data_IF_291364055277
#
_entry.id   IF_291364055277
#
_cell.length_a   1.000
_cell.length_b   1.000
_cell.length_c   1.000
_cell.angle_alpha   90.00
_cell.angle_beta   90.00
_cell.angle_gamma   90.00
#
_symmetry.space_group_name_H-M   'P 1'
#
loop_
_entity.id
_entity.type
_entity.pdbx_description
1 polymer ?
#
# COMPACT_ATOMS: atom_id res chain seq x y z
N UNK A 1 23.13 3.94 12.45
CA UNK A 1 24.09 3.11 12.39
C UNK A 1 24.85 2.85 11.09
N UNK A 2 25.94 2.72 11.60
CA UNK A 2 26.77 3.02 10.28
C UNK A 2 27.88 1.47 10.35
N UNK A 3 28.23 1.21 9.01
CA UNK A 3 28.73 -0.08 8.92
C UNK A 3 29.86 -0.02 7.66
N UNK A 4 30.98 -0.11 7.80
CA UNK A 4 32.15 -0.64 7.01
C UNK A 4 31.73 -2.30 5.90
N UNK A 5 31.88 -1.45 4.45
CA UNK A 5 32.11 -2.76 4.21
C UNK A 5 33.48 -3.71 3.86
N UNK A 6 33.62 -4.63 4.19
CA UNK A 6 34.80 -5.78 4.80
C UNK A 6 35.02 -6.98 3.79
N UNK A 7 34.05 -7.33 2.67
CA UNK A 7 33.94 -7.83 1.41
C UNK A 7 32.93 -7.84 0.82
N UNK A 8 32.95 -8.21 -0.77
CA UNK A 8 32.19 -7.94 -1.91
C UNK A 8 32.35 -9.22 -2.58
N UNK A 9 31.08 -10.01 -2.89
CA UNK A 9 31.68 -11.25 -3.55
C UNK A 9 30.36 -11.15 -4.46
N UNK A 10 30.46 -11.23 -5.28
CA UNK A 10 29.28 -10.63 -6.63
C UNK A 10 28.44 -9.43 -6.53
N UNK A 11 27.27 -10.10 -5.86
CA UNK A 11 25.97 -9.38 -5.39
C UNK A 11 25.96 -9.07 -4.12
N UNK A 12 26.59 -10.20 -2.98
CA UNK A 12 26.67 -10.17 -1.63
C UNK A 12 27.70 -9.56 -0.92
N UNK A 13 27.26 -8.69 -0.31
CA UNK A 13 28.09 -8.01 0.24
C UNK A 13 28.12 -7.71 1.85
N UNK A 14 29.42 -8.51 3.06
CA UNK A 14 29.19 -8.38 3.98
C UNK A 14 29.80 -6.96 4.66
N UNK A 15 29.59 -6.45 5.49
CA UNK A 15 29.28 -5.51 6.40
C UNK A 15 30.07 -5.65 7.89
N UNK A 16 30.71 -4.74 8.30
CA UNK A 16 30.79 -4.92 9.70
C UNK A 16 30.41 -3.42 10.29
N UNK A 17 29.44 -3.69 11.67
CA UNK A 17 29.30 -2.48 12.30
C UNK A 17 29.87 -1.79 12.85
N UNK A 18 30.01 -0.92 12.76
CA UNK A 18 31.09 0.15 13.76
C UNK A 18 30.90 0.16 15.55
N UNK A 19 29.49 0.05 15.28
CA UNK A 19 28.98 0.35 16.98
C UNK A 19 29.49 -0.90 17.77
N UNK A 20 29.37 -2.24 17.09
CA UNK A 20 29.48 -3.33 17.75
C UNK A 20 30.79 -4.66 17.33
N UNK A 21 31.30 -4.32 15.92
CA UNK A 21 31.99 -5.23 14.91
C UNK A 21 31.11 -6.16 14.45
N UNK A 22 29.86 -6.62 14.68
CA UNK A 22 29.09 -7.39 13.72
C UNK A 22 28.82 -7.57 12.54
N UNK A 23 29.25 -8.93 11.87
CA UNK A 23 28.76 -8.89 10.88
C UNK A 23 27.74 -8.74 9.95
N UNK A 24 26.97 -7.84 8.62
CA UNK A 24 26.22 -8.72 8.21
C UNK A 24 25.89 -9.31 7.30
N UNK A 25 24.85 -10.02 6.37
CA UNK A 25 24.64 -10.00 5.02
C UNK A 25 23.93 -9.39 4.39
N UNK A 26 24.46 -8.35 3.02
CA UNK A 26 22.99 -7.67 2.36
C UNK A 26 23.53 -8.40 0.71
N UNK A 27 22.42 -7.70 0.34
CA UNK A 27 22.62 -7.85 -0.88
C UNK A 27 22.60 -6.44 -1.71
N UNK A 28 23.84 -6.26 -2.28
CA UNK A 28 24.30 -4.70 -3.50
C UNK A 28 23.58 -4.11 -3.50
N UNK A 29 22.13 -4.93 -3.91
CA UNK A 29 20.49 -4.25 -4.33
C UNK A 29 20.27 -3.66 -2.77
N UNK A 30 20.48 -3.98 -2.11
CA UNK A 30 19.83 -3.56 -0.90
C UNK A 30 20.55 -2.57 0.13
N UNK A 31 21.79 -2.22 -0.46
CA UNK A 31 22.75 -1.02 -0.02
C UNK A 31 22.57 0.16 -0.70
N UNK A 32 22.76 1.03 0.01
CA UNK A 32 23.27 2.71 -0.34
C UNK A 32 24.62 2.75 -0.49
N UNK A 33 24.97 3.13 -1.57
CA UNK A 33 26.74 3.42 -1.79
C UNK A 33 26.42 4.92 -1.66
N UNK A 34 26.80 5.30 -1.32
CA UNK A 34 27.28 7.00 -1.15
C UNK A 34 28.51 7.47 -1.82
N UNK A 35 28.71 8.02 -2.52
CA UNK A 35 30.04 9.08 -3.35
C UNK A 35 30.79 9.52 -2.49
N UNK A 36 31.82 9.61 -2.61
CA UNK A 36 32.70 10.71 -1.60
C UNK A 36 31.98 12.11 -1.33
N UNK A 37 32.09 12.48 -0.09
CA UNK A 37 31.30 13.48 0.29
C UNK A 37 31.53 15.40 -0.76
N UNK A 38 32.39 15.28 -1.01
CA UNK A 38 32.42 16.20 -2.25
C UNK A 38 31.49 16.30 -3.52
N UNK A 39 31.27 15.02 -3.93
CA UNK A 39 30.65 15.33 -5.46
C UNK A 39 29.76 16.29 -5.19
N UNK A 40 29.27 17.23 -6.62
CA UNK A 40 28.38 17.97 -6.81
C UNK A 40 26.59 17.19 -6.81
N UNK A 41 25.62 17.71 -6.15
CA UNK A 41 24.72 17.46 -6.24
C UNK A 41 23.74 17.71 -7.42
N UNK A 42 23.14 16.53 -7.93
CA UNK A 42 21.94 17.39 -9.21
C UNK A 42 20.69 17.78 -8.30
N UNK A 43 20.52 19.07 -9.11
CA UNK A 43 19.42 19.79 -9.01
C UNK A 43 18.60 19.93 -9.87
N UNK A 44 17.24 19.44 -10.38
CA UNK A 44 16.57 18.62 -9.22
C UNK A 44 17.19 17.26 -9.44
N UNK A 45 17.09 16.60 -8.49
CA UNK A 45 17.82 15.00 -8.14
C UNK A 45 17.10 14.51 -7.03
N UNK A 46 18.05 13.65 -6.66
CA UNK A 46 17.92 12.18 -6.04
C UNK A 46 19.33 12.36 -5.11
N UNK A 47 18.91 12.08 -3.47
CA UNK A 47 20.13 12.11 -2.63
C UNK A 47 19.78 10.92 -1.32
N UNK A 48 20.28 11.18 0.09
CA UNK A 48 20.21 10.37 0.74
C UNK A 48 20.46 11.66 1.87
N UNK A 49 19.10 11.69 2.80
CA UNK A 49 18.85 13.39 3.26
C UNK A 49 19.12 12.90 4.74
N UNK A 50 19.76 13.45 5.64
CA UNK A 50 19.08 13.28 7.02
C UNK A 50 18.11 14.58 7.35
N UNK A 51 17.44 13.49 8.47
CA UNK A 51 16.16 13.70 9.30
C UNK A 51 16.66 13.24 10.61
N UNK A 52 16.24 14.49 11.39
CA UNK A 52 16.70 13.55 12.99
C UNK A 52 17.50 13.00 13.50
N UNK A 53 18.07 12.72 12.79
CA UNK A 53 19.98 11.91 12.94
C UNK A 53 19.81 10.85 12.41
N UNK A 54 18.56 10.70 11.17
CA UNK A 54 18.74 9.64 10.88
C UNK A 54 18.86 9.66 9.19
N UNK A 55 19.21 8.80 8.16
CA UNK A 55 19.21 9.09 6.91
C UNK A 55 17.88 8.15 6.05
N UNK A 56 17.41 9.34 5.39
CA UNK A 56 16.40 8.58 4.59
C UNK A 56 16.24 9.08 2.70
N UNK A 57 15.77 8.20 2.14
CA UNK A 57 16.01 8.47 0.52
C UNK A 57 14.91 9.98 0.38
N UNK A 58 15.63 10.70 0.01
CA UNK A 58 14.96 11.80 -0.82
C UNK A 58 14.93 12.92 -2.00
N UNK A 59 13.94 13.88 -2.57
CA UNK A 59 14.06 14.23 -3.64
C UNK A 59 14.64 15.52 -3.44
N UNK A 60 15.52 16.08 -4.24
CA UNK A 60 15.57 17.52 -4.52
C UNK A 60 15.07 18.73 -5.13
N UNK A 61 14.21 19.13 -4.92
CA UNK A 61 13.76 20.11 -5.63
C UNK A 61 14.50 21.13 -6.11
N UNK A 62 14.57 21.99 -5.50
CA UNK A 62 16.03 22.73 -6.35
C UNK A 62 16.89 23.78 -5.28
N UNK A 63 17.76 24.66 -4.94
CA UNK A 63 18.89 25.35 -4.50
C UNK A 63 18.69 26.83 -4.17
N UNK A 64 18.86 27.11 -3.17
CA UNK A 64 19.06 28.43 -3.23
C UNK A 64 20.04 28.87 -2.26
N UNK A 65 21.32 29.40 -2.37
CA UNK A 65 22.12 30.29 -1.32
C UNK A 65 22.27 28.98 -0.33
N UNK A 66 23.44 27.87 -1.12
CA UNK A 66 23.52 26.61 -0.25
C UNK A 66 22.22 25.59 0.46
N UNK A 67 21.28 26.42 0.26
CA UNK A 67 20.43 25.17 0.95
C UNK A 67 19.62 24.58 0.01
N UNK A 68 19.31 23.39 0.04
CA UNK A 68 18.33 22.35 -0.71
C UNK A 68 16.90 22.55 -0.54
N UNK A 69 15.71 22.65 -0.88
CA UNK A 69 14.78 22.53 -0.49
C UNK A 69 14.87 20.67 -1.22
N UNK A 70 13.90 19.74 -0.29
CA UNK A 70 13.94 18.48 -0.53
C UNK A 70 12.79 17.84 -0.07
N UNK A 71 12.44 17.28 -0.85
CA UNK A 71 11.15 16.45 -0.44
C UNK A 71 11.58 14.87 0.53
N UNK A 72 11.02 14.39 1.55
CA UNK A 72 10.83 12.89 2.08
C UNK A 72 9.91 12.58 1.89
N UNK A 73 10.00 11.31 2.33
CA UNK A 73 8.61 10.60 2.60
C UNK A 73 7.53 10.81 2.88
N UNK A 74 7.91 11.86 4.63
CA UNK A 74 6.74 12.39 5.64
C UNK A 74 6.57 13.69 5.39
N UNK A 75 7.46 14.55 4.71
CA UNK A 75 7.56 15.93 4.77
C UNK A 75 8.40 16.40 3.42
N UNK A 76 8.20 17.89 3.42
CA UNK A 76 9.26 19.06 3.05
C UNK A 76 10.47 19.24 4.18
N UNK A 77 11.23 19.51 3.77
CA UNK A 77 12.31 20.60 4.42
C UNK A 77 13.49 21.24 3.62
N UNK A 78 13.78 21.71 4.63
CA UNK A 78 15.58 22.88 4.13
C UNK A 78 16.61 22.01 4.95
N UNK A 79 17.61 21.91 4.07
CA UNK A 79 18.96 21.30 4.48
C UNK A 79 19.87 22.06 4.35
N UNK A 80 20.94 21.90 4.83
CA UNK A 80 22.31 22.17 4.06
C UNK A 80 23.20 21.00 3.80
N UNK A 81 24.36 21.48 3.13
CA UNK A 81 24.73 20.30 2.09
C UNK A 81 25.73 19.20 3.00
N UNK A 82 26.28 19.02 4.40
CA UNK A 82 26.67 18.20 5.06
C UNK A 82 25.32 17.17 5.45
N UNK A 83 24.17 17.69 5.23
CA UNK A 83 23.21 16.90 5.91
C UNK A 83 21.96 15.98 4.36
N UNK A 84 23.18 16.15 3.16
CA UNK A 84 22.67 15.57 2.11
C UNK A 84 24.20 14.62 1.80
N UNK A 85 23.48 13.18 1.37
CA UNK A 85 24.42 12.64 0.49
C UNK A 85 24.71 12.35 -1.18
N UNK A 86 25.15 12.73 -2.15
CA UNK A 86 24.92 12.20 -3.57
C UNK A 86 24.65 10.42 -3.83
N UNK A 87 23.48 10.45 -4.63
CA UNK A 87 23.08 9.03 -5.01
C UNK A 87 24.02 8.22 -5.30
N UNK A 88 24.84 7.23 -5.69
CA UNK A 88 25.61 6.73 -6.81
C UNK A 88 24.48 6.31 -7.48
N UNK A 89 25.06 5.89 -8.90
CA UNK A 89 23.65 5.39 -9.67
C UNK A 89 22.91 4.25 -9.23
N UNK A 90 23.36 3.40 -8.54
CA UNK A 90 22.62 1.95 -8.22
C UNK A 90 21.52 2.43 -6.87
N UNK A 91 22.01 3.95 -6.31
CA UNK A 91 21.24 4.37 -4.93
C UNK A 91 20.56 5.32 -6.05
N UNK A 92 20.48 6.04 -6.90
CA UNK A 92 19.59 7.16 -7.39
C UNK A 92 18.83 6.17 -8.29
N UNK A 93 18.79 5.10 -9.01
CA UNK A 93 17.73 4.29 -9.02
C UNK A 93 16.67 3.49 -8.12
N UNK A 94 16.78 3.12 -7.13
CA UNK A 94 16.48 2.43 -5.80
C UNK A 94 15.26 3.86 -5.32
N UNK A 95 16.37 5.31 -5.61
CA UNK A 95 15.34 6.40 -5.07
C UNK A 95 14.56 6.94 -5.51
N UNK A 96 14.69 6.59 -6.87
CA UNK A 96 13.61 6.89 -7.99
C UNK A 96 12.70 6.14 -7.98
N UNK A 97 13.07 4.56 -7.69
CA UNK A 97 12.08 3.63 -7.65
C UNK A 97 10.71 3.63 -6.43
N UNK A 98 11.64 3.80 -5.18
CA UNK A 98 10.70 4.14 -4.15
C UNK A 98 9.88 5.05 -3.98
N UNK A 99 10.21 6.40 -4.77
CA UNK A 99 9.12 7.59 -4.77
C UNK A 99 8.32 7.53 -5.61
N UNK A 100 8.38 6.53 -6.90
CA UNK A 100 7.46 6.03 -7.85
C UNK A 100 6.76 5.18 -7.36
N UNK A 101 6.95 4.16 -6.46
CA UNK A 101 6.19 3.59 -5.93
C UNK A 101 4.82 4.10 -4.75
N UNK A 102 5.70 4.91 -3.88
CA UNK A 102 5.25 5.75 -3.21
C UNK A 102 4.02 6.37 -3.82
N UNK A 103 4.26 7.10 -4.82
CA UNK A 103 3.24 8.13 -5.57
C UNK A 103 2.15 6.94 -6.01
N UNK A 104 3.14 6.04 -6.79
CA UNK A 104 1.38 5.15 -7.14
C UNK A 104 0.72 4.61 -6.03
N UNK A 105 1.06 4.25 -4.23
CA UNK A 105 0.46 3.74 -3.66
C UNK A 105 -0.63 5.02 -2.82
N UNK A 106 -0.07 6.34 -2.92
CA UNK A 106 -0.96 7.46 -2.55
C UNK A 106 -1.82 7.70 -3.35
N UNK A 107 -1.94 7.49 -4.90
CA UNK A 107 -2.88 7.63 -5.99
C UNK A 107 -3.81 6.30 -5.73
N UNK A 108 -3.21 5.50 -5.54
CA UNK A 108 -4.38 4.03 -5.43
C UNK A 108 -5.12 4.15 -4.35
N UNK A 109 -4.61 4.93 -3.20
CA UNK A 109 -5.57 5.12 -1.64
C UNK A 109 -6.46 6.36 -1.85
N UNK A 110 -5.71 7.51 -2.48
CA UNK A 110 -6.77 8.29 -2.85
C UNK A 110 -7.78 8.17 -3.89
N UNK A 111 -7.58 7.23 -4.88
CA UNK A 111 -8.31 6.88 -5.88
C UNK A 111 -9.56 5.30 -5.79
N UNK A 112 -8.95 4.84 -4.43
CA UNK A 112 -10.28 3.90 -3.45
C UNK A 112 -11.01 4.78 -2.46
N UNK A 113 -10.10 6.17 -1.81
CA UNK A 113 -11.07 6.43 -1.10
C UNK A 113 -12.22 7.93 -1.90
N UNK A 114 -11.82 8.17 -2.76
CA UNK A 114 -13.10 8.53 -3.86
C UNK A 114 -13.72 7.40 -4.10
N UNK A 115 -13.46 6.31 -4.45
CA UNK A 115 -14.73 5.55 -5.02
C UNK A 115 -15.48 4.92 -3.69
N UNK A 116 -15.16 5.51 -2.54
CA UNK A 116 -16.39 5.06 -1.75
C UNK A 116 -16.06 3.63 -1.06
N UNK A 117 -17.18 2.75 -0.22
CA UNK A 117 -17.25 1.59 0.21
C UNK A 117 -18.12 0.73 -0.46
N UNK A 118 -18.00 -0.61 -0.31
CA UNK A 118 -18.98 -1.45 -0.71
C UNK A 118 -20.21 -1.09 0.23
N UNK A 119 -21.58 -1.58 -0.75
CA UNK A 119 -22.40 -1.30 -0.56
C UNK A 119 -23.51 -2.49 -0.81
N UNK A 120 -24.52 -2.48 0.28
CA UNK A 120 -25.43 -3.76 0.24
C UNK A 120 -26.21 -3.31 -0.75
N UNK A 121 -26.86 -4.07 -1.57
CA UNK A 121 -28.09 -3.68 -3.01
C UNK A 121 -29.08 -3.22 -2.31
N UNK A 122 -29.76 -2.57 -3.21
CA UNK A 122 -31.07 -2.02 -2.56
C UNK A 122 -32.02 -3.26 -1.99
N UNK A 123 -32.84 -3.03 -0.74
CA UNK A 123 -33.80 -3.81 -0.42
C UNK A 123 -33.38 -5.02 0.23
N UNK A 124 -31.72 -5.52 0.00
CA UNK A 124 -31.24 -6.68 0.97
C UNK A 124 -31.07 -6.49 2.39
N UNK A 125 -31.76 -7.34 2.68
CA UNK A 125 -31.80 -7.59 4.05
C UNK A 125 -30.80 -9.19 5.15
N UNK A 126 -30.07 -9.05 5.67
CA UNK A 126 -29.50 -10.33 5.78
C UNK A 126 -30.15 -10.82 6.91
N UNK A 127 -30.30 -12.40 6.35
CA UNK A 127 -30.96 -14.03 7.61
C UNK A 127 -29.59 -14.27 8.41
N UNK A 128 -29.95 -14.89 9.18
CA UNK A 128 -29.37 -16.10 9.73
C UNK A 128 -28.93 -17.16 9.36
N UNK A 129 -27.54 -17.25 9.27
CA UNK A 129 -27.45 -18.15 8.27
C UNK A 129 -26.40 -17.95 6.92
N UNK A 130 -26.83 -16.47 6.71
CA UNK A 130 -26.78 -15.93 5.40
C UNK A 130 -24.93 -15.99 5.05
N UNK A 131 -24.18 -16.28 4.15
CA UNK A 131 -22.73 -15.61 3.92
C UNK A 131 -22.70 -14.18 3.68
N UNK A 132 -21.76 -13.51 4.34
CA UNK A 132 -21.84 -12.15 4.20
C UNK A 132 -20.19 -11.34 4.27
N UNK A 133 -19.82 -10.09 3.81
CA UNK A 133 -18.64 -9.76 4.02
C UNK A 133 -18.94 -8.85 5.00
N UNK A 134 -18.01 -8.24 6.09
CA UNK A 134 -18.29 -7.35 7.44
C UNK A 134 -16.63 -6.76 7.23
N UNK A 135 -17.35 -5.50 7.15
CA UNK A 135 -15.98 -4.77 7.28
C UNK A 135 -15.89 -4.04 9.27
N UNK A 136 -14.00 -4.35 9.54
CA UNK A 136 -13.51 -4.49 10.48
C UNK A 136 -12.32 -4.10 10.20
N UNK A 137 -12.03 -2.94 11.76
CA UNK A 137 -10.84 -2.60 11.55
C UNK A 137 -10.52 -1.74 10.39
N UNK A 138 -11.19 -1.51 9.26
CA UNK A 138 -10.50 -0.68 7.94
C UNK A 138 -10.39 -2.29 7.10
N UNK A 139 -10.97 -2.97 7.10
CA UNK A 139 -10.97 -4.42 6.53
C UNK A 139 -12.21 -5.00 6.32
N UNK A 140 -12.43 -6.31 5.29
CA UNK A 140 -13.77 -6.86 4.88
C UNK A 140 -13.15 -8.38 4.66
N UNK A 141 -13.93 -9.16 5.70
CA UNK A 141 -14.04 -10.42 6.02
C UNK A 141 -15.03 -11.12 5.83
N UNK A 142 -14.84 -12.10 5.40
CA UNK A 142 -16.16 -13.25 4.51
C UNK A 142 -16.33 -13.90 6.46
N UNK A 143 -17.87 -13.58 6.52
CA UNK A 143 -18.78 -14.08 8.20
C UNK A 143 -19.81 -14.98 7.87
N UNK A 144 -20.26 -15.41 8.50
CA UNK A 144 -21.86 -15.87 8.29
C UNK A 144 -23.12 -14.93 9.68
N UNK A 145 -24.36 -14.82 9.04
CA UNK A 145 -24.74 -14.09 10.15
C UNK A 145 -25.25 -15.14 10.83
N UNK A 146 -25.24 -15.08 12.47
CA UNK A 146 -26.06 -16.08 13.75
C UNK A 146 -27.30 -15.67 13.85
N UNK A 147 -27.38 -14.69 14.14
CA UNK A 147 -28.83 -13.57 14.70
C UNK A 147 -28.62 -12.37 14.78
N UNK A 148 -30.17 -12.04 14.68
CA UNK A 148 -30.36 -10.21 14.73
C UNK A 148 -29.98 -10.25 16.42
N UNK A 149 -29.73 -9.08 16.44
CA UNK A 149 -29.30 -8.36 17.88
C UNK A 149 -29.92 -6.73 17.67
N UNK A 150 -30.26 -6.55 19.35
CA UNK A 150 -30.96 -5.21 19.33
C UNK A 150 -29.81 -3.79 18.46
N UNK A 151 -28.33 -4.24 18.81
CA UNK A 151 -28.05 -3.38 18.03
C UNK A 151 -26.83 -4.05 17.14
N UNK A 152 -27.83 -4.95 15.98
CA UNK A 152 -27.25 -5.38 14.77
C UNK A 152 -27.60 -6.59 14.58
N UNK A 153 -26.42 -7.09 14.16
CA UNK A 153 -26.08 -8.36 13.67
C UNK A 153 -25.15 -9.06 14.54
N UNK A 154 -25.16 -10.11 14.82
CA UNK A 154 -24.04 -10.79 15.29
C UNK A 154 -23.71 -12.12 14.31
N UNK A 155 -23.10 -11.76 14.10
CA UNK A 155 -21.74 -12.20 12.74
C UNK A 155 -20.45 -13.48 13.53
N UNK A 156 -20.65 -14.77 12.64
CA UNK A 156 -19.04 -15.27 12.86
C UNK A 156 -18.22 -15.07 11.97
N UNK A 157 -16.85 -14.20 11.67
CA UNK A 157 -15.89 -14.51 10.80
C UNK A 157 -15.21 -15.48 10.45
N UNK A 158 -15.17 -16.08 9.36
CA UNK A 158 -14.56 -17.52 8.85
C UNK A 158 -13.31 -17.44 9.22
N UNK A 159 -12.51 -16.19 9.31
CA UNK A 159 -10.99 -16.40 9.45
C UNK A 159 -10.76 -16.75 11.18
N UNK A 160 -11.30 -16.38 12.29
CA UNK A 160 -11.00 -16.02 13.11
C UNK A 160 -11.93 -17.17 14.24
N UNK A 161 -12.95 -17.51 13.79
CA UNK A 161 -14.14 -18.60 14.40
C UNK A 161 -14.52 -17.73 15.54
N UNK A 162 -14.09 -16.19 15.40
CA UNK A 162 -15.14 -15.26 16.24
C UNK A 162 -16.37 -14.41 15.93
N UNK A 163 -16.79 -14.52 17.39
CA UNK A 163 -18.35 -14.26 16.82
C UNK A 163 -18.56 -12.51 17.14
N UNK A 164 -18.82 -11.74 16.65
CA UNK A 164 -18.98 -9.82 16.79
C UNK A 164 -20.08 -9.76 16.53
N UNK A 165 -20.49 -8.42 17.44
CA UNK A 165 -22.24 -7.79 16.95
C UNK A 165 -21.40 -6.34 16.47
N UNK A 166 -21.81 -6.48 14.49
CA UNK A 166 -21.44 -5.49 13.71
C UNK A 166 -22.93 -4.80 13.56
N UNK A 167 -22.94 -3.51 13.33
CA UNK A 167 -24.08 -2.68 12.66
C UNK A 167 -24.85 -3.05 11.23
N UNK A 168 -25.62 -2.92 10.75
CA UNK A 168 -25.73 -3.64 9.36
C UNK A 168 -25.53 -3.02 8.40
N UNK A 169 -25.19 -1.70 8.38
CA UNK A 169 -24.60 -1.25 7.52
C UNK A 169 -23.38 -1.58 7.48
N UNK A 170 -22.41 -2.59 8.37
CA UNK A 170 -21.04 -2.90 7.90
C UNK A 170 -21.35 -4.22 7.43
N UNK A 171 -22.31 -4.59 6.77
CA UNK A 171 -22.72 -5.70 6.50
C UNK A 171 -22.71 -5.36 4.72
N UNK A 172 -22.44 -6.67 4.09
CA UNK A 172 -23.32 -6.66 2.81
C UNK A 172 -23.19 -8.11 2.42
N UNK A 173 -23.90 -8.65 1.35
CA UNK A 173 -23.49 -9.85 0.58
C UNK A 173 -22.22 -10.04 0.21
N UNK A 174 -22.02 -11.14 -0.03
CA UNK A 174 -21.05 -11.96 -0.79
C UNK A 174 -21.09 -12.01 -2.14
N UNK A 175 -20.61 -11.80 -3.03
CA UNK A 175 -21.05 -11.62 -4.62
C UNK A 175 -21.56 -12.45 -5.05
N UNK A 176 -22.40 -13.17 -5.77
CA UNK A 176 -22.98 -12.24 -7.17
C UNK A 176 -23.23 -10.92 -6.99
N UNK A 177 -22.86 -9.48 -7.53
CA UNK A 177 -23.21 -8.80 -7.67
C UNK A 177 -23.52 -7.93 -9.44
N UNK A 178 -24.91 -7.70 -9.27
CA UNK A 178 -25.89 -7.34 -10.88
C UNK A 178 -25.60 -5.73 -10.60
N UNK A 179 -23.96 -5.53 -11.41
CA UNK A 179 -23.80 -4.45 -11.29
C UNK A 179 -22.68 -4.18 -12.37
N UNK A 180 -22.35 -3.00 -13.04
CA UNK A 180 -21.39 -2.44 -13.77
C UNK A 180 -19.76 -2.42 -13.20
N UNK A 181 -18.90 -3.58 -13.82
CA UNK A 181 -17.96 -2.76 -13.32
C UNK A 181 -17.23 -2.28 -14.61
N UNK A 182 -16.92 -0.79 -14.26
CA UNK A 182 -16.33 0.03 -15.25
C UNK A 182 -14.49 -0.02 -14.88
N UNK A 183 -13.78 -0.03 -16.15
CA UNK A 183 -12.47 0.30 -15.95
C UNK A 183 -12.13 1.21 -15.31
N UNK A 184 -11.19 1.40 -14.31
CA UNK A 184 -11.17 2.62 -13.70
C UNK A 184 -11.41 2.14 -12.78
N UNK A 185 -12.23 2.08 -12.03
CA UNK A 185 -13.36 1.46 -10.98
C UNK A 185 -12.43 0.69 -9.91
N UNK A 186 -12.82 0.71 -8.64
CA UNK A 186 -12.12 -0.08 -7.54
C UNK A 186 -13.33 -1.31 -7.03
N UNK A 187 -12.86 -2.34 -6.80
CA UNK A 187 -13.39 -3.47 -6.23
C UNK A 187 -13.05 -4.63 -5.35
N UNK A 188 -13.51 -5.10 -4.25
CA UNK A 188 -13.09 -5.81 -3.22
C UNK A 188 -12.64 -7.17 -4.09
N UNK A 189 -11.95 -8.12 -4.08
CA UNK A 189 -11.70 -9.66 -4.45
C UNK A 189 -11.02 -10.25 -3.30
N UNK A 190 -11.76 -11.67 -3.32
CA UNK A 190 -11.51 -12.41 -2.16
C UNK A 190 -10.10 -12.38 -1.90
N UNK A 191 -9.57 -13.22 -0.74
CA UNK A 191 -8.31 -13.35 -0.90
C UNK A 191 -7.53 -14.88 -1.21
N UNK A 192 -5.88 -15.20 -0.51
CA UNK A 192 -6.44 -16.70 -1.10
C UNK A 192 -6.79 -18.06 -0.78
N UNK A 193 -6.52 -17.14 0.65
CA UNK A 193 -7.61 -18.02 1.63
C UNK A 193 -9.44 -17.37 2.09
N UNK A 194 -9.78 -18.47 2.28
CA UNK A 194 -11.64 -17.95 3.00
C UNK A 194 -10.73 -16.65 4.72
N UNK A 195 -9.21 -17.29 5.16
CA UNK A 195 -9.91 -16.29 6.01
C UNK A 195 -8.79 -15.17 6.32
N UNK A 196 -8.47 -14.81 4.73
CA UNK A 196 -7.72 -13.66 4.34
C UNK A 196 -8.79 -12.41 4.32
N UNK A 197 -8.07 -11.40 5.15
CA UNK A 197 -9.05 -10.11 4.33
C UNK A 197 -9.36 -9.74 2.65
N UNK A 198 -10.06 -9.35 2.59
CA UNK A 198 -10.79 -9.41 1.15
C UNK A 198 -9.89 -8.31 0.78
N UNK A 199 -9.12 -8.63 -0.48
CA UNK A 199 -8.37 -7.55 -1.17
C UNK A 199 -8.92 -5.80 -2.12
N UNK A 200 -8.47 -4.99 -1.98
CA UNK A 200 -8.88 -3.97 -2.52
C UNK A 200 -8.09 -3.43 -3.78
N UNK A 201 -8.53 -3.39 -4.86
CA UNK A 201 -7.88 -3.85 -6.10
C UNK A 201 -8.59 -2.83 -6.65
N UNK A 202 -7.66 -2.22 -8.46
CA UNK A 202 -8.50 -1.23 -9.36
C UNK A 202 -8.43 -2.36 -10.21
N UNK A 203 -9.80 -2.08 -11.17
CA UNK A 203 -9.93 -2.88 -12.73
C UNK A 203 -9.75 -1.19 -13.49
N UNK A 204 -8.16 -2.98 -14.29
CA UNK A 204 -7.77 -2.16 -15.62
C UNK A 204 -8.62 -2.14 -17.14
N UNK A 205 -8.95 -3.76 -16.84
CA UNK A 205 -9.80 -4.10 -18.11
C UNK A 205 -10.67 -5.01 -17.82
N UNK A 206 -11.73 -5.02 -18.82
CA UNK A 206 -12.83 -5.94 -18.75
C UNK A 206 -13.09 -6.75 -20.07
N UNK A 207 -12.72 -7.78 -19.84
CA UNK A 207 -12.84 -9.25 -20.93
C UNK A 207 -13.49 -9.94 -20.54
N UNK A 208 -14.85 -9.91 -21.06
CA UNK A 208 -16.30 -10.70 -21.13
C UNK A 208 -16.60 -10.89 -19.78
N UNK A 209 -16.17 -12.04 -19.13
CA UNK A 209 -16.24 -12.69 -17.75
C UNK A 209 -15.45 -12.48 -16.83
N UNK A 210 -14.28 -11.94 -17.27
CA UNK A 210 -13.00 -11.87 -16.32
C UNK A 210 -12.68 -10.25 -16.41
N UNK A 211 -11.75 -10.19 -15.54
CA UNK A 211 -11.60 -8.73 -15.50
C UNK A 211 -10.19 -8.39 -15.25
N UNK A 212 -8.88 -7.98 -15.99
CA UNK A 212 -7.63 -8.04 -15.65
C UNK A 212 -7.72 -6.38 -14.56
N UNK A 213 -6.86 -7.41 -12.74
CA UNK A 213 -7.37 -6.06 -11.67
C UNK A 213 -5.35 -5.55 -11.22
N UNK A 214 -5.22 -4.79 -10.69
CA UNK A 214 -4.17 -3.95 -10.54
C UNK A 214 -4.29 -3.65 -8.61
N UNK A 215 -3.75 -4.12 -8.02
CA UNK A 215 -3.57 -4.04 -6.50
C UNK A 215 -2.86 -2.59 -6.06
N UNK A 216 -3.03 -2.25 -5.02
CA UNK A 216 -1.49 -1.19 -4.74
C UNK A 216 -0.26 -1.53 -5.02
N UNK A 217 0.17 -2.31 -4.64
CA UNK A 217 1.82 -2.41 -5.10
C UNK A 217 2.24 -2.35 -6.51
N UNK A 218 1.05 -2.54 -7.13
CA UNK A 218 1.20 -2.68 -9.17
C UNK A 218 0.94 -4.19 -9.43
N UNK A 219 1.27 -5.14 -9.19
CA UNK A 219 0.52 -6.17 -9.53
C UNK A 219 -0.59 -6.39 -10.19
N UNK A 220 -0.34 -7.05 -11.06
CA UNK A 220 -1.69 -7.27 -12.06
C UNK A 220 -2.46 -8.75 -12.01
N UNK A 221 -3.52 -9.27 -11.93
CA UNK A 221 -4.26 -10.13 -11.67
C UNK A 221 -5.43 -10.23 -12.52
N UNK A 222 -6.25 -11.82 -12.85
CA UNK A 222 -7.37 -11.61 -13.50
C UNK A 222 -8.23 -12.49 -12.44
N UNK A 223 -9.55 -12.07 -12.29
CA UNK A 223 -10.46 -12.42 -11.35
C UNK A 223 -11.36 -12.48 -12.26
N UNK A 224 -12.78 -13.23 -11.63
CA UNK A 224 -13.90 -13.74 -12.68
C UNK A 224 -14.59 -12.25 -12.14
N UNK A 225 -15.45 -11.88 -12.87
CA UNK A 225 -16.36 -10.45 -12.55
C UNK A 225 -17.78 -11.01 -11.66
N UNK A 226 -18.28 -12.12 -11.55
CA UNK A 226 -18.96 -12.66 -10.67
C UNK A 226 -18.32 -13.10 -9.14
N UNK A 227 -17.06 -12.64 -9.05
CA UNK A 227 -16.22 -13.14 -7.58
C UNK A 227 -15.79 -11.46 -6.62
N UNK A 228 -16.21 -10.73 -7.28
CA UNK A 228 -16.14 -9.26 -6.85
C UNK A 228 -16.84 -8.24 -6.69
N UNK A 229 -16.94 -7.54 -5.30
CA UNK A 229 -17.45 -6.57 -5.08
C UNK A 229 -17.52 -5.29 -5.19
N UNK A 230 -18.27 -4.54 -6.05
CA UNK A 230 -17.76 -2.66 -6.58
C UNK A 230 -17.86 -2.16 -5.75
N UNK A 231 -17.22 -1.19 -5.24
CA UNK A 231 -16.80 0.09 -4.76
C UNK A 231 -17.91 1.32 -4.98
N UNK A 232 -18.75 1.52 -4.28
CA UNK A 232 -19.67 2.83 -4.68
C UNK A 232 -19.77 4.21 -3.79
N UNK A 233 -19.34 5.04 -4.76
CA UNK A 233 -19.45 6.55 -3.82
C UNK A 233 -21.14 6.30 -3.14
N UNK A 234 -21.15 6.89 -1.77
CA UNK A 234 -22.55 7.20 -1.09
C UNK A 234 -22.97 8.28 -2.04
N UNK A 235 -24.07 7.97 -2.75
CA UNK A 235 -24.52 9.03 -3.08
C UNK A 235 -25.51 9.73 -1.76
N UNK A 236 -25.24 10.68 -1.32
CA UNK A 236 -26.04 11.09 -0.63
C UNK A 236 -27.66 11.61 -0.75
N UNK A 237 -28.57 10.98 0.03
CA UNK A 237 -29.79 11.26 -0.23
C UNK A 237 -30.23 12.67 -0.61
N UNK A 238 -31.16 12.24 -1.67
CA UNK A 238 -31.84 13.75 -2.43
C UNK A 238 -32.58 14.96 -1.61
#
# INVERSE_FOLDING_TARGET
MNARVIAVDGTAVRLQLESDGRTLHAQLGDLYSLADNGAALSVPGVAICRDTGAWYPCRIDSMSGGIYAVEFPHGKQRLARPELLQATGVTAINVRRFFRQRSKRSSFAKGASRAGAPSAPDGWHPRPGDPVLVAKDGYWFAGRVLKRVEDGLRVRLLARSAEYVVPAERIIPVPPYKGDIEPGGYVLVEGGAAADAWKLVRVEERRGAKLRVRDEHGHTNQVARVAVVPLRRHRPAP
#
